data_IF_762079786958
#
_entry.id   IF_762079786958
#
_cell.length_a   1.000
_cell.length_b   1.000
_cell.length_c   1.000
_cell.angle_alpha   90.00
_cell.angle_beta   90.00
_cell.angle_gamma   90.00
#
_symmetry.space_group_name_H-M   'P 1'
#
loop_
_entity.id
_entity.type
_entity.pdbx_description
1 polymer ?
#
# COMPACT_ATOMS: atom_id res chain seq x y z
N UNK A 1 -25.26 -18.25 -59.53
CA UNK A 1 -25.65 -17.66 -58.20
C UNK A 1 -25.05 -18.59 -57.54
N UNK A 2 -23.99 -17.60 -56.81
CA UNK A 2 -22.51 -18.10 -56.09
C UNK A 2 -23.28 -17.94 -54.46
N UNK A 3 -23.05 -19.14 -53.91
CA UNK A 3 -23.46 -19.19 -52.43
C UNK A 3 -22.50 -18.96 -51.62
N UNK A 4 -22.12 -17.90 -51.08
CA UNK A 4 -20.88 -18.23 -50.13
C UNK A 4 -21.17 -18.23 -49.25
N UNK A 5 -20.38 -19.22 -48.60
CA UNK A 5 -20.16 -20.49 -47.00
C UNK A 5 -19.72 -18.79 -46.42
N UNK A 6 -20.38 -18.77 -45.50
CA UNK A 6 -20.42 -17.82 -44.31
C UNK A 6 -19.55 -19.22 -43.27
N UNK A 7 -18.30 -18.95 -43.59
CA UNK A 7 -17.62 -20.27 -42.47
C UNK A 7 -18.00 -19.44 -40.84
N UNK A 8 -18.46 -19.80 -40.30
CA UNK A 8 -19.10 -19.17 -38.84
C UNK A 8 -17.93 -19.36 -37.84
N UNK A 9 -16.86 -18.42 -37.76
CA UNK A 9 -15.68 -18.64 -37.11
C UNK A 9 -16.53 -18.79 -35.11
N UNK A 10 -16.17 -20.12 -34.64
CA UNK A 10 -16.65 -20.32 -33.17
C UNK A 10 -15.37 -20.02 -32.78
N UNK A 11 -15.74 -18.56 -31.67
CA UNK A 11 -14.92 -18.07 -31.12
C UNK A 11 -14.78 -19.02 -29.68
N UNK A 12 -13.74 -19.55 -29.33
CA UNK A 12 -13.56 -20.39 -28.71
C UNK A 12 -13.61 -19.46 -27.59
N UNK A 13 -14.67 -19.74 -26.45
CA UNK A 13 -14.83 -19.75 -25.04
C UNK A 13 -13.82 -19.53 -24.08
N UNK A 14 -13.27 -18.23 -24.37
CA UNK A 14 -12.16 -18.17 -23.13
C UNK A 14 -12.64 -18.16 -21.93
N UNK A 15 -12.38 -19.19 -20.88
CA UNK A 15 -12.69 -19.22 -19.71
C UNK A 15 -12.26 -18.53 -18.84
N UNK A 16 -12.81 -17.35 -18.20
CA UNK A 16 -12.93 -16.29 -17.51
C UNK A 16 -11.88 -17.08 -16.36
N UNK A 17 -10.47 -16.37 -15.76
CA UNK A 17 -10.20 -16.64 -14.50
C UNK A 17 -10.79 -16.84 -13.27
N UNK A 18 -10.61 -17.64 -12.35
CA UNK A 18 -11.63 -18.22 -11.77
C UNK A 18 -10.49 -17.42 -9.96
N UNK A 19 -11.06 -16.53 -9.32
CA UNK A 19 -10.23 -16.32 -8.10
C UNK A 19 -10.50 -16.24 -6.84
N UNK A 20 -10.10 -16.94 -5.69
CA UNK A 20 -10.66 -17.15 -4.48
C UNK A 20 -9.38 -16.17 -3.95
N UNK A 21 -10.00 -15.69 -2.49
CA UNK A 21 -9.77 -15.34 -1.65
C UNK A 21 -8.69 -16.39 -0.73
N UNK A 22 -7.57 -15.85 -0.72
CA UNK A 22 -6.36 -16.81 0.66
C UNK A 22 -6.54 -15.77 1.66
N UNK A 23 -7.78 -16.89 2.94
CA UNK A 23 -7.73 -16.36 4.49
C UNK A 23 -6.43 -15.73 5.08
N UNK A 24 -5.17 -16.42 4.30
CA UNK A 24 -3.68 -16.48 5.16
C UNK A 24 -3.14 -15.53 4.46
N UNK A 25 -3.47 -14.80 3.38
CA UNK A 25 -2.30 -13.99 3.17
C UNK A 25 -2.94 -12.34 3.74
N UNK A 26 -2.16 -11.26 3.94
CA UNK A 26 -0.69 -11.95 4.85
C UNK A 26 -0.47 -12.20 5.63
N UNK A 27 0.52 -13.13 6.09
CA UNK A 27 1.00 -13.69 7.12
C UNK A 27 0.93 -12.43 8.15
N UNK A 28 0.63 -12.86 9.50
CA UNK A 28 0.63 -12.56 10.65
C UNK A 28 2.22 -11.65 10.57
N UNK A 29 1.93 -10.63 10.90
CA UNK A 29 2.45 -8.75 10.90
C UNK A 29 3.41 -9.18 12.47
N UNK A 30 4.49 -8.66 12.37
CA UNK A 30 5.99 -8.66 13.56
C UNK A 30 5.32 -7.75 14.90
N UNK A 31 5.57 -7.75 15.58
CA UNK A 31 5.47 -6.56 16.56
C UNK A 31 4.56 -5.67 17.31
N UNK A 32 3.36 -7.37 17.03
CA UNK A 32 1.71 -6.70 16.72
C UNK A 32 1.09 -5.87 16.04
N UNK A 33 1.81 -5.53 15.08
CA UNK A 33 1.28 -4.77 14.53
C UNK A 33 -0.05 -4.97 13.42
N UNK A 34 -1.17 -4.08 13.54
CA UNK A 34 -2.11 -3.89 12.55
C UNK A 34 -1.88 -3.27 11.55
N UNK A 35 -2.89 -3.71 10.55
CA UNK A 35 -2.75 -2.45 9.29
C UNK A 35 -4.39 -1.97 9.54
N UNK A 36 -4.55 -0.86 8.91
CA UNK A 36 -5.76 0.06 9.19
C UNK A 36 -6.07 0.12 7.76
N UNK A 37 -7.60 0.77 7.10
CA UNK A 37 -7.81 0.95 5.97
C UNK A 37 -6.57 0.68 4.81
N UNK A 38 -6.75 -0.09 4.04
CA UNK A 38 -5.62 -0.37 3.15
C UNK A 38 -6.34 0.64 2.06
N UNK A 39 -5.41 1.57 0.91
CA UNK A 39 -6.27 2.28 0.21
C UNK A 39 -5.75 2.21 -1.41
N UNK A 40 -4.34 1.72 -1.29
CA UNK A 40 -3.79 1.14 -2.38
C UNK A 40 -3.05 0.48 -2.51
N UNK A 41 -2.70 -0.54 -3.42
CA UNK A 41 -2.11 -1.14 -4.32
C UNK A 41 -1.10 -1.26 -5.02
N UNK A 42 -0.51 -1.97 -4.84
CA UNK A 42 0.98 -1.84 -6.27
C UNK A 42 1.81 -3.18 -6.71
N UNK A 43 1.93 -3.61 -7.65
CA UNK A 43 3.05 -5.20 -7.59
C UNK A 43 4.29 -4.28 -8.12
N UNK A 44 5.45 -5.25 -8.01
CA UNK A 44 6.77 -4.10 -8.88
C UNK A 44 6.88 -5.72 -9.71
N UNK A 45 8.34 -5.23 -10.17
CA UNK A 45 8.90 -6.08 -10.95
C UNK A 45 9.35 -7.52 -10.90
N UNK A 46 9.08 -7.88 -9.62
CA UNK A 46 9.71 -9.13 -8.77
C UNK A 46 8.69 -9.69 -7.88
N UNK A 47 7.00 -9.32 -8.60
CA UNK A 47 5.44 -9.75 -7.90
C UNK A 47 5.35 -9.13 -6.43
N UNK A 48 6.09 -8.51 -6.16
CA UNK A 48 6.30 -7.99 -4.46
C UNK A 48 5.08 -7.15 -4.34
N UNK A 49 4.00 -7.31 -3.38
CA UNK A 49 2.49 -6.26 -3.55
C UNK A 49 3.21 -5.35 -2.13
N UNK A 50 3.07 -4.47 -3.10
CA UNK A 50 2.88 -3.02 -1.82
C UNK A 50 2.10 -2.82 -1.77
N UNK A 51 1.46 -1.94 -0.33
CA UNK A 51 0.08 -1.81 0.41
C UNK A 51 0.50 -0.19 1.16
N UNK A 52 -0.15 0.38 0.82
CA UNK A 52 -0.53 2.11 1.63
C UNK A 52 -1.80 2.09 2.27
N UNK A 53 -1.65 2.05 3.51
CA UNK A 53 -2.59 1.96 4.18
C UNK A 53 -3.06 3.22 5.40
N UNK A 54 -3.91 3.44 6.21
CA UNK A 54 -4.10 4.45 7.12
C UNK A 54 -4.26 4.37 8.02
N UNK A 55 -3.11 4.83 9.29
CA UNK A 55 -2.84 4.06 10.53
C UNK A 55 -3.99 5.44 11.39
N UNK A 56 -4.70 6.27 10.60
CA UNK A 56 -5.50 7.10 11.98
C UNK A 56 -6.51 6.67 11.45
N UNK A 57 -7.02 5.02 10.83
CA UNK A 57 -8.28 4.56 10.50
C UNK A 57 -8.76 3.43 11.66
N UNK A 58 -7.05 3.01 12.18
CA UNK A 58 -7.49 2.19 13.59
C UNK A 58 -7.90 3.21 14.53
N UNK A 59 -9.09 2.20 15.88
CA UNK A 59 -9.88 2.62 16.79
C UNK A 59 -8.86 2.99 17.65
N UNK A 60 -9.30 3.30 18.81
CA UNK A 60 -8.31 3.96 20.01
C UNK A 60 -8.43 2.21 20.78
N UNK A 61 -9.50 1.60 20.75
CA UNK A 61 -9.32 0.12 21.07
C UNK A 61 -8.90 -1.14 20.72
N UNK A 62 -8.73 -0.76 19.45
CA UNK A 62 -7.56 -1.31 18.58
C UNK A 62 -5.90 -1.24 18.78
N UNK A 63 -5.86 -0.15 19.60
CA UNK A 63 -4.27 0.23 19.96
C UNK A 63 -3.84 0.01 21.57
N UNK A 64 -4.26 -0.51 22.14
CA UNK A 64 -3.88 -0.31 23.57
C UNK A 64 -2.40 -0.31 24.13
N UNK A 65 -1.61 -0.85 22.86
CA UNK A 65 -0.09 -1.17 23.61
C UNK A 65 0.25 0.46 23.22
N UNK A 66 -0.43 1.28 22.47
CA UNK A 66 -0.12 2.91 21.67
C UNK A 66 -0.45 3.74 22.66
N UNK A 67 -1.22 3.51 24.15
CA UNK A 67 -1.93 4.57 25.16
C UNK A 67 -0.28 4.52 26.53
N UNK A 68 -0.46 5.82 26.74
CA UNK A 68 0.60 6.20 27.55
C UNK A 68 -0.59 6.32 28.93
N UNK A 69 -0.70 5.25 30.11
CA UNK A 69 0.25 4.29 29.79
C UNK A 69 -0.17 2.93 29.21
N UNK A 70 0.23 2.03 28.69
CA UNK A 70 0.09 0.90 28.23
C UNK A 70 -1.17 0.19 28.74
N UNK A 71 -1.82 -0.07 27.71
CA UNK A 71 -3.35 -0.75 28.47
C UNK A 71 -2.61 -2.09 28.32
N UNK A 72 -2.42 -2.33 27.16
CA UNK A 72 -2.10 -4.11 26.70
C UNK A 72 -0.94 -4.15 26.20
N UNK A 73 -0.31 -5.44 25.98
CA UNK A 73 0.96 -5.73 25.22
C UNK A 73 0.40 -5.58 23.59
N UNK A 74 -0.94 -5.51 22.98
CA UNK A 74 -1.15 -5.51 21.72
C UNK A 74 -2.01 -4.17 22.01
N UNK A 75 -2.45 -3.62 20.96
CA UNK A 75 -1.50 -3.70 19.12
C UNK A 75 -1.26 -2.20 19.24
N UNK A 76 0.02 -1.98 17.78
CA UNK A 76 0.42 -0.44 17.28
C UNK A 76 -0.22 -0.86 15.75
N UNK A 77 -0.22 0.52 15.23
CA UNK A 77 -0.52 0.63 14.04
C UNK A 77 1.25 0.22 13.62
N UNK A 78 0.79 -0.79 12.12
CA UNK A 78 2.28 -1.05 11.56
C UNK A 78 2.26 0.58 10.58
N UNK A 79 3.74 0.59 9.90
CA UNK A 79 4.21 1.62 9.19
C UNK A 79 3.13 1.93 8.16
N UNK A 80 2.41 3.01 7.39
CA UNK A 80 2.34 2.92 6.47
C UNK A 80 2.59 2.63 5.48
N UNK A 81 3.40 2.17 5.22
CA UNK A 81 3.70 1.44 4.00
C UNK A 81 4.79 -0.03 3.92
N UNK A 82 3.55 -0.76 3.90
CA UNK A 82 4.11 -2.27 3.73
C UNK A 82 4.58 -3.09 2.28
N UNK A 83 5.54 -4.02 1.90
CA UNK A 83 6.19 -4.47 0.80
C UNK A 83 5.88 -6.43 1.60
N UNK A 84 5.49 -6.86 0.75
CA UNK A 84 5.32 -8.17 0.70
C UNK A 84 6.10 -9.16 -0.47
N UNK A 85 6.58 -10.37 -0.10
CA UNK A 85 6.52 -11.30 -1.15
C UNK A 85 5.16 -11.64 -1.56
N UNK A 86 4.97 -12.87 -2.90
CA UNK A 86 3.66 -13.32 -3.19
C UNK A 86 3.66 -14.65 -2.07
N UNK A 87 4.16 -15.21 -1.16
CA UNK A 87 3.75 -15.69 -0.06
C UNK A 87 3.32 -15.12 1.18
N UNK A 88 3.02 -13.84 0.84
CA UNK A 88 2.70 -12.81 2.03
C UNK A 88 3.48 -12.90 3.21
N UNK A 89 4.67 -12.99 3.13
CA UNK A 89 5.88 -12.31 4.14
C UNK A 89 6.30 -10.87 3.63
N UNK A 90 5.83 -9.98 5.28
CA UNK A 90 6.46 -9.14 4.90
C UNK A 90 7.99 -9.09 4.77
N UNK A 91 8.66 -8.24 3.50
CA UNK A 91 9.79 -7.89 3.11
C UNK A 91 10.45 -6.77 3.71
N UNK A 92 9.33 -5.66 3.59
CA UNK A 92 10.24 -3.92 3.88
C UNK A 92 8.70 -3.52 4.57
N UNK A 93 9.11 -2.54 5.33
CA UNK A 93 8.04 -1.15 5.64
C UNK A 93 8.41 -0.10 6.00
N UNK A 94 7.80 1.42 5.88
CA UNK A 94 8.50 2.09 5.63
C UNK A 94 7.56 3.88 6.13
N UNK A 95 7.55 4.63 6.23
CA UNK A 95 6.85 5.39 6.15
C UNK A 95 6.06 6.23 7.62
N UNK A 96 5.52 7.00 7.55
CA UNK A 96 4.74 8.08 8.76
C UNK A 96 5.76 9.08 9.27
N UNK A 97 4.99 9.65 10.04
CA UNK A 97 6.08 11.11 10.25
C UNK A 97 7.24 10.76 10.86
N UNK A 98 8.39 11.60 10.22
CA UNK A 98 9.58 11.03 10.80
C UNK A 98 10.54 12.45 10.40
N UNK A 99 12.22 12.28 10.99
CA UNK A 99 12.70 13.32 10.69
C UNK A 99 13.46 12.98 9.09
N UNK A 100 13.64 14.22 8.48
CA UNK A 100 14.39 14.45 7.32
C UNK A 100 13.59 14.06 5.98
N UNK A 101 12.22 14.10 5.94
CA UNK A 101 10.91 14.13 5.11
C UNK A 101 9.53 14.39 5.24
N UNK A 102 9.07 14.96 5.06
CA UNK A 102 7.60 15.22 4.95
C UNK A 102 6.96 14.10 4.99
N UNK A 103 5.91 13.57 5.86
CA UNK A 103 4.88 12.60 5.69
C UNK A 103 3.26 13.69 5.40
N UNK A 104 2.46 13.09 4.64
CA UNK A 104 1.16 13.89 4.21
C UNK A 104 0.24 13.47 5.52
N UNK A 105 -0.82 14.31 5.29
CA UNK A 105 -1.76 13.78 6.79
C UNK A 105 -2.60 12.79 6.17
N UNK A 106 -2.85 12.76 4.90
CA UNK A 106 -3.91 11.22 4.54
C UNK A 106 -3.27 10.67 3.00
N UNK A 107 -3.17 9.34 3.18
CA UNK A 107 -2.66 9.06 1.70
C UNK A 107 -3.71 8.15 1.13
N UNK A 108 -3.66 8.49 -0.04
CA UNK A 108 -4.36 7.78 -1.49
C UNK A 108 -4.55 7.01 -2.12
N UNK A 109 -3.02 6.20 -2.24
CA UNK A 109 -2.65 5.45 -3.15
C UNK A 109 -1.06 5.02 -3.28
N UNK A 110 -0.76 4.32 -3.68
CA UNK A 110 0.55 3.97 -4.25
C UNK A 110 0.95 3.37 -5.54
N UNK A 111 1.71 3.37 -6.06
CA UNK A 111 2.29 2.81 -7.18
C UNK A 111 3.81 2.95 -7.21
N UNK A 112 4.32 1.87 -7.67
CA UNK A 112 5.87 1.34 -7.96
C UNK A 112 6.21 0.99 -9.70
N UNK A 113 7.25 2.00 -9.71
CA UNK A 113 7.13 2.15 -11.15
C UNK A 113 8.63 1.31 -11.44
N UNK A 114 8.71 1.36 -12.83
CA UNK A 114 10.20 0.30 -13.37
C UNK A 114 11.38 0.31 -12.91
N UNK A 115 11.59 1.38 -12.80
CA UNK A 115 12.99 1.63 -11.99
C UNK A 115 13.36 1.11 -10.09
N UNK A 116 11.71 1.11 -9.46
CA UNK A 116 11.89 0.91 -8.62
C UNK A 116 11.38 1.46 -7.56
N UNK A 117 10.80 2.83 -7.94
CA UNK A 117 10.66 3.86 -6.93
C UNK A 117 8.86 4.39 -6.81
N UNK A 118 9.03 3.71 -5.55
CA UNK A 118 7.83 4.09 -4.80
C UNK A 118 7.09 5.69 -5.18
N UNK A 119 5.75 6.29 -5.71
CA UNK A 119 5.09 6.96 -5.16
C UNK A 119 4.12 6.46 -4.83
N UNK A 120 3.31 8.12 -3.78
CA UNK A 120 2.78 8.04 -2.88
C UNK A 120 1.77 9.21 -3.13
N UNK A 121 -0.03 8.64 -3.75
CA UNK A 121 -0.59 9.90 -3.76
C UNK A 121 -0.97 10.59 -2.17
N UNK A 122 -1.22 11.58 -2.11
CA UNK A 122 -1.96 12.11 -0.81
C UNK A 122 -2.27 13.62 -0.83
N UNK A 123 -3.43 13.62 0.07
CA UNK A 123 -3.60 15.03 0.42
C UNK A 123 -2.68 15.71 1.65
N UNK A 124 -2.44 17.07 1.53
CA UNK A 124 -1.82 17.92 2.31
C UNK A 124 -3.03 18.55 3.34
N UNK A 125 -2.90 18.35 4.37
CA UNK A 125 -3.35 18.57 5.36
C UNK A 125 -3.86 19.96 5.58
N UNK A 126 -3.90 21.35 6.28
CA UNK A 126 -4.01 22.18 6.66
C UNK A 126 -2.68 22.58 7.80
N UNK A 127 -2.22 21.86 8.06
CA UNK A 127 -1.40 21.86 8.86
C UNK A 127 0.16 22.01 7.86
N UNK A 128 0.45 21.78 7.20
CA UNK A 128 1.84 22.30 6.73
C UNK A 128 1.51 23.66 5.38
N UNK A 129 1.73 24.56 6.04
CA UNK A 129 1.66 25.74 5.17
C UNK A 129 2.41 26.50 4.14
N UNK A 130 3.46 25.67 4.10
CA UNK A 130 4.11 25.51 2.49
C UNK A 130 3.30 24.77 1.60
N UNK A 131 2.20 23.95 1.61
CA UNK A 131 1.39 23.87 0.31
C UNK A 131 0.93 24.76 0.24
N UNK A 132 0.51 25.48 -0.73
CA UNK A 132 -1.08 26.27 -1.32
C UNK A 132 -2.13 25.20 -1.11
N UNK A 133 -3.10 25.63 -0.28
CA UNK A 133 -4.10 24.85 -0.56
C UNK A 133 -5.16 24.67 -1.71
N UNK A 134 -4.75 25.73 -2.66
CA UNK A 134 -5.19 25.22 -4.29
C UNK A 134 -4.75 24.36 -5.44
N UNK A 135 -3.09 24.57 -4.69
CA UNK A 135 -1.98 23.56 -5.59
C UNK A 135 -2.43 22.44 -5.58
N UNK A 136 -3.15 21.54 -4.37
CA UNK A 136 -3.33 20.51 -3.79
C UNK A 136 -4.03 19.85 -4.59
N UNK A 137 -4.80 20.07 -5.97
CA UNK A 137 -5.57 19.42 -6.69
C UNK A 137 -4.71 18.81 -7.65
N UNK A 138 -3.57 18.56 -7.34
CA UNK A 138 -2.18 17.74 -8.49
C UNK A 138 -1.62 16.86 -7.89
N UNK A 139 -1.75 16.34 -7.54
CA UNK A 139 -0.67 14.92 -7.40
C UNK A 139 0.57 15.37 -5.97
N UNK A 140 0.65 15.60 -4.94
CA UNK A 140 1.56 15.99 -4.44
C UNK A 140 2.44 14.18 -4.66
N UNK A 141 3.35 14.18 -5.63
CA UNK A 141 4.63 12.59 -5.67
C UNK A 141 5.56 13.17 -4.67
N UNK A 142 5.47 12.44 -3.45
CA UNK A 142 6.52 12.28 -2.79
C UNK A 142 6.93 11.04 -3.53
N UNK A 143 8.28 11.81 -4.57
CA UNK A 143 9.49 10.42 -5.06
C UNK A 143 10.06 10.34 -3.88
N UNK A 144 9.67 9.43 -3.29
CA UNK A 144 11.13 9.06 -1.82
C UNK A 144 11.70 8.04 -2.91
N UNK A 145 12.91 8.10 -3.59
CA UNK A 145 14.07 6.79 -3.10
C UNK A 145 14.44 6.08 -2.52
N UNK A 146 13.95 4.86 -2.22
CA UNK A 146 14.15 3.80 -1.13
C UNK A 146 16.18 3.80 -1.48
N UNK A 147 16.38 4.33 -0.24
CA UNK A 147 18.25 4.10 -0.09
C UNK A 147 18.82 2.95 -0.78
N UNK A 148 19.51 2.78 -1.48
CA UNK A 148 20.23 1.68 -2.22
C UNK A 148 20.65 0.91 -1.31
N UNK A 149 20.67 1.09 0.23
CA UNK A 149 21.03 0.36 1.34
C UNK A 149 20.16 0.40 2.28
N UNK A 150 18.95 -0.53 2.54
CA UNK A 150 18.44 -0.60 3.30
C UNK A 150 18.91 -1.91 3.73
N UNK A 151 19.76 -2.02 4.67
CA UNK A 151 20.29 -2.86 5.34
C UNK A 151 19.52 -3.35 6.41
N UNK A 152 18.79 -4.69 6.73
CA UNK A 152 18.19 -5.05 7.45
C UNK A 152 18.45 -4.53 9.28
N UNK A 153 17.50 -4.03 9.14
CA UNK A 153 17.47 -3.84 10.95
C UNK A 153 16.48 -4.95 11.79
N UNK A 154 17.33 -5.84 12.28
CA UNK A 154 16.66 -6.87 13.09
C UNK A 154 15.96 -6.35 14.50
#
# INVERSE_FOLDING_TARGET
MLLEKRAAVEAAAVQAPMFEVDPLWPKPLPNHWLIGMTIGVSVDAQDNVWIVHRQGSLERGELHASTNPPMAMCCVAAPPVLEFDAAGNLLHHWGGPGTGYDWPDSNHGITVDYKGNVWIGATAGASNPLLDPQAVSLTNRLQQRLPPTMTTWF
#
